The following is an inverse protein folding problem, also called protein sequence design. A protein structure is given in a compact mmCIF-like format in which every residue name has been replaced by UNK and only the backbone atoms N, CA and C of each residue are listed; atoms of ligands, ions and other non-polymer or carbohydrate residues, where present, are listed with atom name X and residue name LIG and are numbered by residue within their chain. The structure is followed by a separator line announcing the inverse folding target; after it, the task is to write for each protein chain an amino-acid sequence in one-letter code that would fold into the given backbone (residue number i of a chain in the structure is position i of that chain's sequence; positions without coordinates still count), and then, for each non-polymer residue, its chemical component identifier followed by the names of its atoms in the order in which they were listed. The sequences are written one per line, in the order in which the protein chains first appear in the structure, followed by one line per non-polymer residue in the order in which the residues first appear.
data_IF_002537570708
#
_entry.id   IF_002537570708
#
_cell.length_a   1.000
_cell.length_b   1.000
_cell.length_c   1.000
_cell.angle_alpha   90.00
_cell.angle_beta   90.00
_cell.angle_gamma   90.00
#
_symmetry.space_group_name_H-M   'P 1'
#
loop_
_entity.id
_entity.type
_entity.pdbx_description
1 polymer ?
#
# COMPACT_ATOMS: atom_id res chain seq x y z
N UNK A 1 3.96 43.73 -23.53
CA UNK A 1 2.92 43.56 -24.47
C UNK A 1 4.59 43.20 -25.75
N UNK A 2 4.77 41.83 -26.41
CA UNK A 2 5.40 41.64 -27.24
C UNK A 2 5.07 41.31 -28.29
N UNK A 3 4.66 41.07 -29.57
CA UNK A 3 3.88 40.53 -30.80
C UNK A 3 5.05 39.42 -30.95
N UNK A 4 4.23 38.24 -31.49
CA UNK A 4 4.75 37.17 -32.04
C UNK A 4 5.04 37.60 -33.54
N UNK A 5 5.83 37.64 -34.06
CA UNK A 5 6.55 37.79 -35.75
C UNK A 5 5.89 36.32 -35.65
N UNK A 6 5.03 36.68 -36.75
CA UNK A 6 3.97 35.53 -38.01
C UNK A 6 5.95 35.17 -38.95
N UNK A 7 6.09 33.86 -39.01
CA UNK A 7 7.32 33.19 -40.23
C UNK A 7 6.33 33.29 -40.85
N UNK A 8 6.64 33.22 -42.07
CA UNK A 8 5.91 32.71 -43.64
C UNK A 8 5.52 31.43 -43.75
N UNK A 9 4.20 30.86 -43.92
CA UNK A 9 4.06 29.56 -44.00
C UNK A 9 3.96 29.54 -45.37
N UNK A 10 5.01 28.37 -45.51
CA UNK A 10 5.44 27.86 -46.57
C UNK A 10 4.81 26.88 -47.62
N UNK A 11 4.45 27.02 -48.94
CA UNK A 11 3.01 26.96 -49.88
C UNK A 11 2.54 25.02 -49.92
N UNK A 12 3.08 24.67 -48.83
CA UNK A 12 2.73 23.28 -48.98
C UNK A 12 1.88 22.66 -48.15
N UNK A 13 0.44 23.33 -48.21
CA UNK A 13 -0.95 22.40 -47.74
C UNK A 13 -0.74 21.17 -47.84
N UNK A 14 -0.77 20.09 -47.21
CA UNK A 14 -1.14 18.80 -47.10
C UNK A 14 -1.43 17.67 -48.05
N UNK A 15 -0.97 17.61 -48.99
CA UNK A 15 -0.99 17.17 -50.00
C UNK A 15 -1.44 15.57 -49.33
N UNK A 16 -2.28 14.89 -49.93
CA UNK A 16 -2.49 13.85 -49.49
C UNK A 16 -1.09 12.68 -49.42
N UNK A 17 -0.40 11.91 -48.52
CA UNK A 17 0.57 10.97 -48.59
C UNK A 17 0.89 10.20 -50.01
N UNK A 18 -0.42 9.68 -50.74
CA UNK A 18 -0.44 9.27 -52.10
C UNK A 18 -0.15 10.35 -53.32
N UNK A 19 -0.70 11.05 -52.89
CA UNK A 19 -0.19 12.72 -54.16
C UNK A 19 1.31 13.00 -53.72
N UNK A 20 1.66 13.12 -52.91
CA UNK A 20 3.05 13.58 -52.33
C UNK A 20 4.10 12.44 -52.91
N UNK A 21 3.93 10.89 -52.53
CA UNK A 21 4.56 9.99 -53.11
C UNK A 21 4.66 9.94 -54.50
N UNK A 22 3.60 10.57 -55.51
CA UNK A 22 3.31 10.33 -56.74
C UNK A 22 3.94 11.31 -57.37
N UNK A 23 4.11 12.27 -56.82
CA UNK A 23 5.13 14.19 -57.14
C UNK A 23 6.62 13.65 -56.69
N UNK A 24 6.91 12.98 -56.27
CA UNK A 24 8.25 12.83 -55.50
C UNK A 24 8.98 11.19 -56.72
N UNK A 25 7.99 10.17 -57.08
CA UNK A 25 8.13 9.94 -58.03
C UNK A 25 8.35 9.90 -59.75
N UNK A 26 7.65 11.08 -59.84
CA UNK A 26 7.54 11.82 -60.86
C UNK A 26 8.76 13.03 -61.20
N UNK A 27 8.96 13.69 -59.66
CA UNK A 27 10.20 14.44 -60.26
C UNK A 27 11.34 13.19 -59.85
N UNK A 28 11.63 12.28 -59.24
CA UNK A 28 12.49 11.35 -59.62
C UNK A 28 13.10 11.01 -60.92
N UNK A 29 11.47 10.75 -61.06
CA UNK A 29 11.62 10.15 -63.31
C UNK A 29 12.44 11.01 -63.75
N UNK A 30 12.01 12.17 -63.84
CA UNK A 30 11.97 13.56 -64.71
C UNK A 30 13.64 13.80 -64.56
N UNK A 31 14.45 14.03 -62.94
CA UNK A 31 15.76 13.85 -62.97
C UNK A 31 16.66 12.74 -63.63
N UNK A 32 16.13 11.41 -63.32
CA UNK A 32 16.68 9.67 -63.97
C UNK A 32 16.82 10.70 -65.58
N UNK A 33 15.93 10.61 -66.46
CA UNK A 33 15.59 11.38 -67.65
C UNK A 33 16.39 12.30 -67.87
N UNK A 34 16.71 13.14 -67.11
CA UNK A 34 18.18 14.08 -67.14
C UNK A 34 19.30 13.61 -67.30
N UNK A 35 19.56 12.93 -65.95
CA UNK A 35 21.01 11.98 -66.05
C UNK A 35 21.48 10.99 -67.49
N UNK A 36 20.40 10.72 -67.60
CA UNK A 36 20.49 9.68 -68.41
C UNK A 36 20.88 10.54 -69.98
N UNK A 37 20.21 11.39 -70.39
CA UNK A 37 20.19 12.11 -71.58
C UNK A 37 21.78 12.74 -71.04
N UNK A 38 22.16 13.08 -70.40
CA UNK A 38 23.36 14.04 -69.81
C UNK A 38 24.59 12.53 -69.95
N UNK A 39 24.33 11.49 -69.54
CA UNK A 39 25.16 10.33 -69.97
C UNK A 39 25.11 9.67 -71.04
N UNK A 40 23.79 10.12 -71.81
CA UNK A 40 24.48 9.99 -72.87
C UNK A 40 25.21 10.59 -73.48
N UNK A 41 24.90 11.60 -73.96
CA UNK A 41 26.09 13.15 -74.26
C UNK A 41 27.45 13.03 -73.57
N UNK A 42 27.67 12.15 -72.78
CA UNK A 42 28.88 12.20 -72.26
C UNK A 42 29.47 10.90 -72.59
N UNK A 43 28.64 10.12 -72.78
CA UNK A 43 29.23 8.39 -73.30
C UNK A 43 29.30 8.50 -74.78
N UNK A 44 29.11 9.54 -75.55
CA UNK A 44 28.99 10.33 -77.01
C UNK A 44 30.89 10.41 -77.13
N UNK A 45 31.48 10.74 -75.84
CA UNK A 45 32.66 10.96 -75.99
C UNK A 45 34.11 9.90 -75.40
N UNK A 46 33.64 8.87 -74.80
CA UNK A 46 34.38 7.54 -74.62
C UNK A 46 33.28 5.87 -74.38
N UNK A 47 33.98 4.91 -75.25
CA UNK A 47 33.25 3.55 -75.06
C UNK A 47 33.99 2.85 -73.90
N UNK A 48 32.96 2.00 -73.18
CA UNK A 48 32.96 0.85 -73.25
C UNK A 48 33.08 0.40 -71.62
N UNK A 49 32.04 -0.10 -70.65
CA UNK A 49 31.74 -0.24 -69.56
C UNK A 49 30.34 -0.78 -69.44
N UNK A 50 29.34 -1.40 -70.08
CA UNK A 50 27.93 -1.40 -70.07
C UNK A 50 27.65 -2.10 -68.67
N UNK A 51 27.40 -1.93 -67.64
CA UNK A 51 25.96 -2.35 -66.51
C UNK A 51 25.09 -2.33 -67.82
N UNK A 52 24.27 -3.26 -67.43
CA UNK A 52 23.27 -3.19 -68.28
C UNK A 52 21.83 -2.37 -67.48
N UNK A 53 20.97 -1.82 -68.49
CA UNK A 53 19.78 -0.69 -67.95
C UNK A 53 19.06 -2.20 -66.87
N UNK A 54 19.38 -3.18 -66.85
CA UNK A 54 18.04 -4.00 -65.89
C UNK A 54 19.27 -4.15 -64.72
N UNK A 55 20.44 -4.30 -64.60
CA UNK A 55 20.86 -4.53 -63.34
C UNK A 55 20.96 -2.94 -62.42
N UNK A 56 20.81 -1.82 -63.17
CA UNK A 56 20.64 -0.65 -62.67
C UNK A 56 19.30 -0.06 -61.98
N UNK A 57 18.27 -0.75 -62.84
CA UNK A 57 16.67 -0.94 -62.05
C UNK A 57 16.68 -1.79 -61.13
N UNK A 58 17.21 -2.85 -60.89
CA UNK A 58 17.59 -3.58 -59.91
C UNK A 58 17.83 -3.32 -58.87
N UNK A 59 19.34 -2.53 -58.93
CA UNK A 59 19.52 -1.76 -57.66
C UNK A 59 18.89 -0.76 -57.40
N UNK A 60 18.29 0.14 -58.05
CA UNK A 60 16.93 1.40 -57.72
C UNK A 60 15.87 0.63 -56.73
N UNK A 61 15.33 -0.61 -57.48
CA UNK A 61 14.43 -1.15 -56.82
C UNK A 61 14.69 -1.84 -55.33
N UNK A 62 15.72 -2.20 -54.94
CA UNK A 62 16.28 -2.71 -53.33
C UNK A 62 17.06 -1.40 -52.98
N UNK A 63 16.78 -0.16 -53.31
CA UNK A 63 17.39 0.81 -52.32
C UNK A 63 15.79 1.75 -52.22
N UNK A 64 15.20 1.44 -52.95
CA UNK A 64 13.70 2.08 -52.70
C UNK A 64 13.06 1.11 -51.36
N UNK A 65 13.33 0.27 -51.60
CA UNK A 65 12.90 -1.33 -50.66
C UNK A 65 13.62 -0.94 -49.61
N UNK A 66 14.77 -0.61 -49.21
CA UNK A 66 15.51 -0.47 -47.95
C UNK A 66 14.99 0.44 -47.53
N UNK A 67 15.06 1.87 -48.29
CA UNK A 67 14.27 3.15 -47.77
C UNK A 67 12.99 2.61 -47.29
N UNK A 68 12.39 2.77 -47.54
CA UNK A 68 10.67 1.58 -46.98
C UNK A 68 10.74 0.79 -45.83
N UNK A 69 11.68 0.24 -45.84
CA UNK A 69 11.67 -0.88 -44.10
C UNK A 69 12.44 0.19 -43.29
N UNK A 70 13.90 1.09 -43.87
CA UNK A 70 14.11 1.85 -42.74
C UNK A 70 12.52 3.36 -42.23
N UNK A 71 11.71 3.49 -43.03
CA UNK A 71 10.32 4.24 -42.47
C UNK A 71 9.73 3.52 -41.50
N UNK A 72 9.90 2.29 -42.16
CA UNK A 72 8.93 0.88 -41.25
C UNK A 72 9.07 0.91 -39.91
N UNK A 73 10.70 0.79 -39.95
CA UNK A 73 11.48 0.67 -38.59
C UNK A 73 11.33 1.79 -37.68
N UNK A 74 11.66 2.97 -38.36
CA UNK A 74 11.20 4.24 -37.36
C UNK A 74 10.02 4.73 -37.29
N UNK A 75 8.60 3.80 -37.98
CA UNK A 75 7.38 4.36 -37.57
C UNK A 75 7.19 3.15 -36.31
N UNK A 76 8.11 1.82 -36.67
CA UNK A 76 7.66 1.19 -35.23
C UNK A 76 8.26 1.73 -33.97
N UNK A 77 8.99 2.38 -33.91
CA UNK A 77 10.18 2.72 -32.85
C UNK A 77 9.14 3.92 -32.28
N UNK A 78 8.88 4.69 -33.15
CA UNK A 78 7.87 5.56 -32.82
C UNK A 78 6.49 5.25 -31.81
N UNK A 79 6.04 4.04 -32.22
CA UNK A 79 5.08 3.91 -31.91
C UNK A 79 5.22 2.72 -30.65
N UNK A 80 6.52 1.95 -30.08
CA UNK A 80 6.62 1.64 -29.33
C UNK A 80 7.16 2.73 -28.14
N UNK A 81 7.85 3.83 -28.52
CA UNK A 81 7.83 4.88 -27.94
C UNK A 81 7.11 5.53 -27.14
N UNK A 82 5.70 5.77 -27.91
CA UNK A 82 4.47 6.30 -27.48
C UNK A 82 3.58 4.77 -26.53
N UNK A 83 3.61 4.00 -27.09
CA UNK A 83 3.17 2.57 -26.18
C UNK A 83 4.21 2.83 -24.42
N UNK A 84 5.18 2.72 -24.90
CA UNK A 84 6.01 2.83 -23.39
C UNK A 84 5.51 3.94 -22.81
N UNK A 85 5.51 5.19 -23.23
CA UNK A 85 5.09 6.53 -22.51
C UNK A 85 3.64 6.58 -21.87
N UNK A 86 2.66 6.08 -23.03
CA UNK A 86 1.19 5.36 -22.24
C UNK A 86 1.32 5.03 -21.09
N UNK A 87 2.03 3.53 -20.95
CA UNK A 87 1.87 2.85 -19.99
C UNK A 87 2.22 3.59 -19.00
N UNK A 88 3.85 4.15 -18.89
CA UNK A 88 4.25 5.23 -18.10
C UNK A 88 3.24 5.88 -17.02
N UNK A 89 2.55 6.52 -18.07
CA UNK A 89 1.51 7.71 -17.94
C UNK A 89 0.66 6.77 -16.87
N UNK A 90 -0.02 5.48 -17.39
CA UNK A 90 -1.02 5.02 -16.37
C UNK A 90 -0.57 4.52 -14.96
N UNK A 91 0.55 4.18 -15.03
CA UNK A 91 1.38 3.82 -13.97
C UNK A 91 1.58 4.57 -12.87
N UNK A 92 1.86 5.84 -13.47
CA UNK A 92 2.10 7.28 -12.54
C UNK A 92 0.59 8.21 -11.93
N UNK A 93 -0.48 7.14 -12.89
CA UNK A 93 -2.14 7.83 -12.41
C UNK A 93 -2.43 6.72 -11.52
N UNK A 94 -1.75 5.82 -11.39
CA UNK A 94 -2.05 4.67 -10.52
C UNK A 94 -1.79 5.07 -8.83
N UNK A 95 -0.30 5.03 -9.18
CA UNK A 95 0.72 4.95 -7.86
C UNK A 95 -0.11 6.72 -7.62
N UNK A 96 -0.45 7.63 -8.33
CA UNK A 96 -0.58 8.98 -7.90
C UNK A 96 -1.70 8.92 -7.28
N UNK A 97 -2.91 8.10 -7.26
CA UNK A 97 -4.02 7.57 -7.08
C UNK A 97 -4.20 6.98 -5.58
N UNK A 98 -3.26 5.87 -5.69
CA UNK A 98 -2.76 4.99 -4.37
C UNK A 98 -2.33 5.44 -3.00
N UNK A 99 -1.63 6.88 -3.98
CA UNK A 99 -0.79 8.39 -2.40
C UNK A 99 -1.70 9.15 -2.01
N UNK A 100 -2.37 9.34 -2.91
CA UNK A 100 -4.10 10.50 -2.34
C UNK A 100 -4.95 9.33 -1.54
N UNK A 101 -5.31 8.53 -1.78
CA UNK A 101 -6.02 7.37 -1.07
C UNK A 101 -5.77 6.81 0.54
N UNK A 102 -4.14 7.04 0.45
CA UNK A 102 -3.37 6.94 1.40
C UNK A 102 -3.16 8.09 2.44
N UNK A 103 -2.98 8.91 1.43
CA UNK A 103 -2.77 10.37 2.50
C UNK A 103 -4.26 11.06 3.27
N UNK A 104 -5.55 10.21 2.39
CA UNK A 104 -7.22 10.59 2.95
C UNK A 104 -7.02 9.75 4.21
N UNK A 105 -6.30 8.49 4.15
CA UNK A 105 -6.84 7.72 5.19
C UNK A 105 -5.94 7.91 6.64
N UNK A 106 -4.36 8.34 6.06
CA UNK A 106 -4.03 9.19 7.09
C UNK A 106 -4.46 10.25 8.07
N UNK A 107 -4.92 10.86 7.32
CA UNK A 107 -5.73 12.21 7.83
C UNK A 107 -6.89 11.74 8.25
N UNK A 108 -7.99 10.80 7.92
CA UNK A 108 -8.95 10.31 8.57
C UNK A 108 -8.53 9.87 10.10
N UNK A 109 -7.59 9.28 9.90
CA UNK A 109 -6.84 8.19 11.32
C UNK A 109 -6.20 9.32 12.28
N UNK A 110 -5.80 9.98 11.92
CA UNK A 110 -5.40 11.51 12.69
C UNK A 110 -6.39 12.58 13.48
N UNK A 111 -7.50 12.55 12.43
CA UNK A 111 -8.71 13.38 12.90
C UNK A 111 -9.83 12.20 14.11
N UNK A 112 -9.44 11.31 13.66
CA UNK A 112 -9.94 10.29 14.69
C UNK A 112 -9.04 10.04 16.13
N UNK A 113 -7.68 9.92 15.95
CA UNK A 113 -7.35 10.57 16.92
C UNK A 113 -7.72 11.96 17.62
N UNK A 114 -7.15 12.93 17.01
CA UNK A 114 -7.98 14.51 17.36
C UNK A 114 -8.75 14.19 18.35
N UNK A 115 -10.00 13.85 17.78
CA UNK A 115 -11.28 13.33 18.46
C UNK A 115 -11.45 12.86 19.89
N UNK A 116 -10.46 11.76 19.78
CA UNK A 116 -10.78 10.95 20.82
C UNK A 116 -10.09 11.73 21.97
N UNK A 117 -9.00 12.37 21.44
CA UNK A 117 -7.81 13.39 22.64
C UNK A 117 -9.20 14.60 23.13
N UNK A 118 -9.47 15.40 22.35
CA UNK A 118 -10.41 16.02 22.90
C UNK A 118 -11.84 15.65 23.63
N UNK A 119 -11.98 14.39 23.15
CA UNK A 119 -13.24 13.93 23.88
C UNK A 119 -12.96 13.14 25.61
N UNK A 120 -11.57 13.41 25.37
CA UNK A 120 -11.58 13.00 26.56
C UNK A 120 -10.71 13.81 27.69
N UNK A 121 -10.67 15.50 27.33
CA UNK A 121 -10.07 16.75 27.46
C UNK A 121 -11.67 17.53 28.13
N UNK A 122 -12.86 17.10 27.19
CA UNK A 122 -14.02 17.44 27.79
C UNK A 122 -14.87 16.67 29.24
N UNK A 123 -14.76 15.33 28.65
CA UNK A 123 -15.49 14.66 29.61
C UNK A 123 -14.86 14.32 31.26
N UNK A 124 -13.40 14.87 30.92
CA UNK A 124 -12.74 14.55 32.43
C UNK A 124 -12.64 13.33 32.94
N UNK A 125 -11.93 12.28 32.32
CA UNK A 125 -12.10 11.20 32.30
C UNK A 125 -10.29 10.67 32.24
N UNK A 126 -9.97 10.88 33.33
CA UNK A 126 -8.36 10.08 33.12
C UNK A 126 -8.14 8.87 32.91
N UNK A 127 -7.94 8.82 31.89
CA UNK A 127 -6.97 7.48 31.10
C UNK A 127 -6.59 6.56 32.23
N UNK A 128 -5.88 6.73 33.47
CA UNK A 128 -5.40 6.60 34.38
C UNK A 128 -6.34 6.01 35.55
N UNK A 129 -5.96 4.81 36.02
CA UNK A 129 -6.69 4.42 36.58
C UNK A 129 -7.17 5.45 38.45
N UNK A 130 -8.21 5.48 38.75
CA UNK A 130 -7.65 6.40 40.22
C UNK A 130 -6.96 5.91 41.38
N UNK A 131 -6.24 6.64 41.95
CA UNK A 131 -5.04 6.42 42.69
C UNK A 131 -5.82 5.45 43.63
N UNK A 132 -5.01 4.07 44.30
CA UNK A 132 -5.42 3.03 45.33
C UNK A 132 -5.45 3.57 46.74
N UNK A 133 -6.68 3.40 46.94
CA UNK A 133 -7.21 3.78 48.66
C UNK A 133 -6.22 3.61 49.15
N UNK A 134 -5.36 4.47 50.39
CA UNK A 134 -4.29 4.48 50.92
C UNK A 134 -4.79 2.89 51.76
N UNK A 135 -3.54 1.79 52.56
CA UNK A 135 -4.23 0.70 53.37
C UNK A 135 -4.44 -0.50 52.38
N UNK A 136 -4.56 -0.64 51.54
CA UNK A 136 -5.48 -1.76 50.90
C UNK A 136 -3.86 -2.73 50.24
N UNK A 137 -4.09 -3.99 50.81
CA UNK A 137 -2.95 -5.03 50.56
C UNK A 137 -1.98 -4.95 50.97
N UNK A 138 -1.60 -4.05 51.75
CA UNK A 138 -0.39 -4.08 52.17
C UNK A 138 0.72 -5.18 52.51
N UNK A 139 1.64 -5.52 52.08
CA UNK A 139 2.76 -6.43 52.29
C UNK A 139 2.55 -6.89 54.07
N UNK A 140 2.50 -6.10 55.16
CA UNK A 140 2.67 -5.93 56.08
C UNK A 140 1.45 -6.79 56.93
N UNK A 141 0.09 -6.71 56.06
CA UNK A 141 -0.78 -7.63 56.25
C UNK A 141 -0.35 -9.42 56.17
N UNK A 142 0.08 -10.29 57.36
CA UNK A 142 0.69 -11.19 56.99
C UNK A 142 -0.59 -12.10 56.90
N UNK A 143 -1.81 -12.15 57.34
CA UNK A 143 -2.79 -12.61 57.30
C UNK A 143 -3.17 -13.12 55.64
N UNK A 144 -3.64 -11.95 55.19
CA UNK A 144 -4.66 -11.63 53.74
C UNK A 144 -3.58 -11.81 52.92
N UNK A 145 -3.95 -12.36 51.68
CA UNK A 145 -2.82 -11.99 50.44
C UNK A 145 -2.97 -10.76 49.71
N UNK A 146 -1.82 -10.38 49.65
CA UNK A 146 -1.97 -8.94 49.35
C UNK A 146 -2.00 -8.76 47.74
N UNK A 147 -1.65 -10.03 46.74
CA UNK A 147 -1.49 -10.17 45.64
C UNK A 147 -2.99 -10.15 45.32
N UNK A 148 -4.28 -11.20 46.01
CA UNK A 148 -5.04 -11.70 45.90
C UNK A 148 -6.48 -10.24 46.41
N UNK A 149 -5.90 -9.81 47.71
CA UNK A 149 -6.78 -8.81 47.54
C UNK A 149 -6.60 -7.57 46.53
N UNK A 150 -4.97 -7.04 45.96
CA UNK A 150 -4.94 -6.07 45.27
C UNK A 150 -6.24 -6.53 43.43
N UNK A 151 -5.10 -7.97 42.76
CA UNK A 151 -5.87 -8.05 41.62
C UNK A 151 -7.07 -9.58 41.80
N UNK A 152 -7.29 -9.75 42.66
CA UNK A 152 -8.65 -10.73 42.51
C UNK A 152 -7.56 -12.58 42.10
N UNK A 153 -6.38 -12.37 41.99
CA UNK A 153 -6.00 -13.83 41.67
C UNK A 153 -4.21 -13.57 42.49
N UNK A 154 -4.14 -15.37 42.15
CA UNK A 154 -2.91 -15.63 42.94
C UNK A 154 -2.58 -16.56 42.72
N UNK A 155 -1.42 -16.62 42.02
CA UNK A 155 0.03 -17.67 41.54
C UNK A 155 -0.35 -19.54 42.70
N UNK A 156 -0.93 -19.04 43.61
CA UNK A 156 -0.72 -20.67 44.65
C UNK A 156 -2.43 -20.63 44.43
N UNK A 157 -3.30 -19.80 43.86
CA UNK A 157 -4.67 -20.38 43.85
C UNK A 157 -5.19 -20.38 45.36
N UNK A 158 -5.90 -21.65 45.20
CA UNK A 158 -6.00 -22.30 47.01
C UNK A 158 -5.25 -22.80 47.59
N UNK A 159 -3.64 -23.05 47.33
CA UNK A 159 -3.14 -23.55 48.25
C UNK A 159 -2.00 -22.10 48.52
N UNK A 160 -2.35 -21.32 48.37
CA UNK A 160 -1.80 -19.92 48.89
C UNK A 160 -2.35 -20.06 50.73
N UNK A 161 -0.52 -19.73 51.34
CA UNK A 161 -0.91 -19.92 52.77
C UNK A 161 -1.04 -18.39 53.68
N UNK A 162 -1.86 -17.95 52.72
CA UNK A 162 -2.52 -16.65 52.99
C UNK A 162 -3.80 -16.28 52.84
N UNK A 163 -5.02 -16.11 53.26
CA UNK A 163 -6.35 -16.36 53.15
C UNK A 163 -6.49 -15.27 51.92
N UNK A 164 -7.53 -15.82 51.32
CA UNK A 164 -8.09 -14.64 50.45
C UNK A 164 -9.54 -14.82 50.51
N UNK A 165 -10.04 -13.84 50.42
CA UNK A 165 -11.49 -13.13 50.77
C UNK A 165 -12.60 -13.17 49.56
N UNK A 166 -13.76 -13.96 49.08
CA UNK A 166 -14.36 -13.64 48.24
C UNK A 166 -15.85 -13.58 48.42
N UNK A 167 -16.26 -12.02 48.21
CA UNK A 167 -17.01 -11.38 48.56
C UNK A 167 -18.18 -11.81 47.77
N UNK A 168 -19.52 -12.17 48.04
CA UNK A 168 -20.56 -12.65 47.99
C UNK A 168 -21.22 -11.79 47.27
N UNK A 169 -20.91 -10.58 47.21
CA UNK A 169 -21.41 -8.98 46.74
C UNK A 169 -20.43 -8.27 46.38
N UNK A 170 -20.33 -7.87 44.86
CA UNK A 170 -19.36 -6.50 44.51
C UNK A 170 -19.53 -5.72 43.60
N UNK A 171 -19.13 -4.58 43.42
CA UNK A 171 -19.04 -3.65 42.10
C UNK A 171 -18.29 -4.24 40.86
N UNK A 172 -17.35 -4.97 41.17
CA UNK A 172 -16.32 -5.91 40.07
C UNK A 172 -16.66 -7.19 40.26
N UNK A 173 -16.51 -7.49 39.05
CA UNK A 173 -16.35 -8.89 38.47
C UNK A 173 -15.51 -9.45 37.86
N UNK A 174 -14.83 -10.65 38.10
CA UNK A 174 -13.57 -11.01 37.69
C UNK A 174 -13.51 -12.30 36.72
N UNK A 175 -14.24 -12.74 35.39
CA UNK A 175 -13.78 -14.00 34.95
C UNK A 175 -12.61 -14.30 34.28
N UNK A 176 -12.14 -15.22 34.72
CA UNK A 176 -10.53 -15.75 34.64
C UNK A 176 -11.07 -15.98 33.31
N UNK A 177 -9.53 -15.44 32.69
CA UNK A 177 -9.14 -16.50 31.27
C UNK A 177 -10.04 -16.30 30.26
N UNK A 178 -10.91 -15.33 30.21
CA UNK A 178 -11.80 -15.64 28.88
C UNK A 178 -11.46 -14.70 27.85
N UNK A 179 -10.36 -14.04 28.07
CA UNK A 179 -9.53 -13.44 26.52
C UNK A 179 -8.37 -14.57 26.48
N UNK A 180 -8.51 -15.15 25.37
CA UNK A 180 -6.80 -15.99 25.83
C UNK A 180 -6.67 -16.14 23.87
N UNK A 181 -5.67 -15.93 23.19
CA UNK A 181 -4.76 -15.60 22.30
C UNK A 181 -3.63 -16.67 21.96
N UNK A 182 -3.48 -17.17 21.12
CA UNK A 182 -2.23 -17.78 20.66
C UNK A 182 -0.54 -17.49 21.30
N UNK A 183 -0.60 -15.97 20.89
CA UNK A 183 0.15 -15.10 21.59
C UNK A 183 0.43 -15.05 23.20
N UNK A 184 -0.66 -15.46 23.56
CA UNK A 184 -0.69 -14.99 25.16
C UNK A 184 -0.37 -16.84 26.50
N UNK A 185 -0.30 -18.09 25.25
CA UNK A 185 -0.18 -19.19 25.40
C UNK A 185 0.97 -19.76 25.53
N UNK A 186 2.32 -19.07 25.38
CA UNK A 186 3.78 -19.26 25.37
C UNK A 186 4.23 -20.01 26.48
N UNK A 187 3.41 -20.36 27.40
CA UNK A 187 3.74 -21.39 28.30
C UNK A 187 4.18 -23.23 27.87
N UNK A 188 4.34 -23.15 26.29
CA UNK A 188 4.02 -24.80 26.33
C UNK A 188 4.68 -24.89 24.90
N UNK A 189 5.72 -24.55 24.11
CA UNK A 189 6.15 -24.29 23.14
C UNK A 189 7.67 -24.41 23.20
N UNK A 190 8.16 -25.58 22.58
CA UNK A 190 9.61 -26.42 22.52
C UNK A 190 10.18 -25.36 21.79
N UNK A 191 11.88 -25.40 22.41
CA UNK A 191 12.67 -24.03 21.76
C UNK A 191 13.41 -25.15 20.77
N UNK A 192 12.65 -25.42 19.78
CA UNK A 192 12.59 -26.21 18.46
C UNK A 192 12.08 -25.29 17.59
N UNK A 193 10.72 -24.20 17.48
CA UNK A 193 10.28 -23.78 16.79
C UNK A 193 10.71 -22.50 16.58
N UNK A 194 11.89 -21.98 15.82
CA UNK A 194 12.28 -20.89 15.28
C UNK A 194 11.59 -20.07 15.15
N UNK A 195 10.20 -20.22 14.64
CA UNK A 195 9.31 -19.62 13.32
C UNK A 195 8.28 -19.24 14.37
N UNK A 196 7.73 -19.93 15.53
CA UNK A 196 7.19 -19.64 16.36
C UNK A 196 6.72 -18.29 16.46
N UNK A 197 8.07 -17.42 16.71
CA UNK A 197 7.82 -15.99 17.32
C UNK A 197 7.53 -15.23 16.17
N UNK A 198 7.58 -15.20 14.43
CA UNK A 198 7.38 -14.95 13.75
C UNK A 198 5.76 -15.08 13.02
N UNK A 199 4.99 -16.16 13.37
CA UNK A 199 3.75 -16.55 13.30
C UNK A 199 2.69 -14.92 14.21
N UNK A 200 2.72 -14.37 14.78
CA UNK A 200 1.67 -13.61 15.90
C UNK A 200 2.92 -12.29 16.11
N UNK A 201 2.04 -11.00 15.24
CA UNK A 201 2.64 -9.46 15.95
C UNK A 201 1.67 -9.00 16.69
N UNK A 202 1.68 -8.33 17.27
CA UNK A 202 1.25 -7.50 18.53
C UNK A 202 0.25 -6.67 18.02
N UNK A 203 0.41 -6.75 16.81
CA UNK A 203 -1.21 -5.88 15.77
C UNK A 203 -2.02 -6.52 15.89
N UNK A 204 -1.66 -8.28 15.42
CA UNK A 204 -2.75 -8.94 15.07
C UNK A 204 -3.42 -9.97 16.60
N UNK A 205 -2.65 -9.53 17.76
CA UNK A 205 -2.96 -9.78 19.03
C UNK A 205 -4.10 -8.45 19.64
N UNK A 206 -3.51 -7.13 19.09
CA UNK A 206 -4.36 -6.19 19.21
C UNK A 206 -6.28 -6.07 18.59
N UNK A 207 -5.83 -6.50 17.17
CA UNK A 207 -6.74 -6.93 16.58
C UNK A 207 -7.95 -7.93 17.14
N UNK A 208 -7.52 -9.23 17.44
CA UNK A 208 -8.02 -10.18 18.11
C UNK A 208 -8.94 -10.02 19.77
N UNK A 209 -7.72 -8.87 19.99
CA UNK A 209 -8.49 -7.96 21.27
C UNK A 209 -9.76 -6.89 20.81
N UNK A 210 -9.53 -6.03 19.85
CA UNK A 210 -10.83 -5.60 19.86
C UNK A 210 -12.26 -5.86 18.91
N UNK A 211 -11.90 -7.36 18.71
CA UNK A 211 -13.19 -8.07 17.49
C UNK A 211 -13.76 -8.85 19.06
N UNK A 212 -12.83 -9.20 20.08
CA UNK A 212 -13.17 -9.50 21.41
C UNK A 212 -14.00 -8.90 22.29
N UNK A 213 -13.71 -7.37 21.87
CA UNK A 213 -14.13 -6.19 23.08
C UNK A 213 -15.62 -5.96 22.80
N UNK A 214 -15.64 -5.68 21.23
CA UNK A 214 -16.35 -5.83 21.03
C UNK A 214 -17.92 -6.31 20.86
N UNK A 215 -17.81 -8.07 20.42
CA UNK A 215 -18.81 -9.22 21.18
C UNK A 215 -19.01 -9.17 22.26
N UNK A 216 -18.23 -8.63 23.40
CA UNK A 216 -18.13 -9.09 24.61
C UNK A 216 -19.04 -7.53 25.64
N UNK A 217 -18.23 -6.53 25.52
CA UNK A 217 -18.97 -5.58 26.01
C UNK A 217 -20.33 -5.54 26.32
N UNK A 218 -20.87 -5.68 25.02
CA UNK A 218 -22.73 -5.33 24.14
C UNK A 218 -23.53 -5.95 25.36
N UNK A 219 -22.51 -7.42 25.62
CA UNK A 219 -23.66 -8.30 26.80
C UNK A 219 -23.30 -8.30 28.06
N UNK A 220 -22.12 -7.59 28.62
CA UNK A 220 -22.01 -7.12 29.82
C UNK A 220 -22.86 -5.96 30.20
N UNK A 221 -23.46 -4.72 28.82
CA UNK A 221 -23.97 -3.53 29.23
C UNK A 221 -25.45 -4.06 29.33
N UNK A 222 -25.71 -4.98 28.67
CA UNK A 222 -27.31 -5.53 28.62
C UNK A 222 -27.00 -5.96 29.99
N UNK A 223 -26.37 -6.43 31.00
CA UNK A 223 -27.25 -6.73 32.25
C UNK A 223 -26.95 -5.14 32.88
N UNK A 224 -25.88 -4.49 33.13
CA UNK A 224 -26.05 -3.09 33.79
C UNK A 224 -25.21 -2.10 33.19
N UNK A 225 -25.00 -0.79 33.63
CA UNK A 225 -23.64 0.37 33.53
C UNK A 225 -22.87 -0.11 33.92
N UNK A 226 -22.15 -0.67 32.55
CA UNK A 226 -20.53 -1.28 32.63
C UNK A 226 -19.74 0.59 33.23
N UNK A 227 -19.04 0.55 33.87
CA UNK A 227 -18.09 1.77 34.45
C UNK A 227 -16.56 1.84 33.89
N UNK A 228 -16.23 0.14 33.84
CA UNK A 228 -14.73 -0.15 34.00
C UNK A 228 -14.97 -1.81 33.14
N UNK A 229 -13.84 -1.58 32.29
CA UNK A 229 -13.83 -2.86 31.18
C UNK A 229 -12.90 -3.11 30.87
N UNK A 230 -11.80 -4.15 31.32
CA UNK A 230 -10.54 -4.37 31.44
C UNK A 230 -9.87 -5.82 31.43
N UNK A 231 -9.11 -5.82 30.28
CA UNK A 231 -8.99 -7.43 30.14
C UNK A 231 -7.17 -7.36 30.66
N UNK A 232 -6.39 -8.38 30.82
CA UNK A 232 -5.05 -8.92 31.17
C UNK A 232 -4.65 -9.56 30.45
N UNK A 233 -3.68 -8.71 29.78
CA UNK A 233 -2.74 -8.73 28.73
C UNK A 233 -1.52 -9.35 29.62
N UNK A 234 -1.42 -11.04 30.37
CA UNK A 234 -0.38 -11.37 31.20
C UNK A 234 -0.18 -13.08 30.50
N UNK A 235 1.09 -13.25 30.56
CA UNK A 235 1.04 -14.69 30.11
C UNK A 235 1.02 -15.53 31.40
N UNK A 236 1.13 -14.93 32.66
CA UNK A 236 1.31 -15.81 33.55
C UNK A 236 -0.09 -16.88 33.64
N UNK A 237 -0.36 -17.80 33.92
CA UNK A 237 -1.30 -18.72 34.02
C UNK A 237 -2.78 -18.23 35.21
N UNK A 238 -2.52 -17.83 36.17
CA UNK A 238 -3.32 -16.85 36.97
C UNK A 238 -3.84 -15.46 36.73
N UNK A 239 -2.80 -14.80 35.83
CA UNK A 239 -3.48 -13.23 35.18
C UNK A 239 -3.73 -13.49 33.90
N UNK A 240 -3.64 -14.09 33.06
CA UNK A 240 -3.85 -14.15 32.01
C UNK A 240 -5.26 -14.21 31.15
N UNK A 241 -5.40 -13.19 30.42
CA UNK A 241 -7.14 -13.11 30.12
C UNK A 241 -8.17 -12.89 30.81
N UNK A 242 -7.61 -12.61 32.06
CA UNK A 242 -8.80 -11.57 33.07
C UNK A 242 -9.44 -10.53 32.40
N UNK A 243 -10.56 -11.13 32.77
CA UNK A 243 -11.85 -9.97 32.45
C UNK A 243 -12.31 -9.36 33.68
N UNK A 244 -12.09 -7.94 34.15
CA UNK A 244 -12.13 -7.29 34.57
C UNK A 244 -13.33 -5.78 34.55
N UNK A 245 -14.47 -6.23 35.30
CA UNK A 245 -15.78 -5.59 34.70
C UNK A 245 -16.72 -5.06 36.03
N UNK A 246 -16.44 -3.70 35.99
CA UNK A 246 -16.81 -2.87 37.15
C UNK A 246 -18.41 -2.14 36.67
N UNK A 247 -19.31 -2.52 37.14
CA UNK A 247 -20.60 -2.23 37.43
C UNK A 247 -20.80 -0.45 38.21
N UNK A 248 -21.54 0.34 38.02
CA UNK A 248 -22.09 1.13 38.99
C UNK A 248 -22.38 0.86 40.00
N UNK A 249 -23.57 -0.11 39.97
CA UNK A 249 -24.09 -0.78 41.25
C UNK A 249 -24.01 -2.01 42.08
#
# INVERSE_FOLDING_TARGET
MAAPMLLPESPLEKLSHQKYRAILKKEKRKKKRQALAKLRDSEAAEKDESVSEEEEEELEEEEDEEEEKKLEAERQKLHEQWLLREEKAQEEFRLKKEKEEAARKRQEEEEVIYKLSVMVLENGVTWHNPEPPENIGTEKDRANCPFYIKTGSCRFGDRCSRKHNYPTSSKTLLVRGMFITFGMEQCRRDDYDTDASLEYSDEETYQQFLEFYEDVLPEFQNVGKVVQFKVSCNYEPHLRGNVYVQYQT
#
